data_IF_250388280635
#
_entry.id   IF_250388280635
#
_cell.length_a   1.000
_cell.length_b   1.000
_cell.length_c   1.000
_cell.angle_alpha   90.00
_cell.angle_beta   90.00
_cell.angle_gamma   90.00
#
_symmetry.space_group_name_H-M   'P 1'
#
loop_
_entity.id
_entity.type
_entity.pdbx_description
1 polymer ?
2 non-polymer ?
#
# COMPACT_ATOMS: atom_id res chain seq x y z
N UNK A 6 12.09 -12.85 -12.86
CA UNK A 6 11.16 -11.97 -12.07
C UNK A 6 11.38 -10.48 -12.39
N UNK A 7 10.29 -9.79 -12.73
CA UNK A 7 10.33 -8.38 -13.10
C UNK A 7 10.45 -7.41 -11.93
N UNK A 8 11.16 -6.30 -12.15
CA UNK A 8 11.43 -5.29 -11.12
C UNK A 8 10.09 -4.82 -10.51
N UNK A 9 9.96 -5.06 -9.20
CA UNK A 9 8.74 -4.81 -8.41
C UNK A 9 8.10 -3.42 -8.64
N UNK A 10 8.93 -2.39 -8.46
CA UNK A 10 8.51 -0.99 -8.50
C UNK A 10 8.21 -0.45 -9.91
N UNK A 11 8.38 -1.30 -10.93
CA UNK A 11 8.14 -0.93 -12.32
C UNK A 11 6.96 -1.73 -12.90
N UNK A 12 7.01 -3.04 -12.78
CA UNK A 12 6.09 -3.92 -13.49
C UNK A 12 4.95 -4.44 -12.63
N UNK A 13 5.17 -4.54 -11.32
CA UNK A 13 4.16 -5.13 -10.42
C UNK A 13 3.32 -4.04 -9.74
N UNK A 14 3.96 -3.17 -8.97
CA UNK A 14 3.29 -2.05 -8.34
C UNK A 14 4.20 -0.82 -8.45
N UNK A 15 3.83 0.14 -9.29
CA UNK A 15 4.63 1.35 -9.49
C UNK A 15 4.34 2.32 -8.33
N UNK A 16 5.16 3.38 -8.16
CA UNK A 16 4.95 4.24 -6.98
C UNK A 16 3.55 4.85 -6.88
N UNK A 17 2.99 5.24 -8.01
CA UNK A 17 1.65 5.80 -8.08
C UNK A 17 0.56 4.80 -7.73
N UNK A 18 0.77 3.54 -8.09
CA UNK A 18 -0.18 2.48 -7.75
C UNK A 18 -0.23 2.30 -6.24
N UNK A 19 0.93 2.30 -5.60
CA UNK A 19 0.99 2.14 -4.16
C UNK A 19 0.32 3.31 -3.48
N UNK A 20 0.55 4.52 -3.99
CA UNK A 20 -0.06 5.67 -3.37
C UNK A 20 -1.58 5.65 -3.53
N UNK A 21 -2.06 5.24 -4.71
CA UNK A 21 -3.49 5.26 -4.93
C UNK A 21 -4.23 4.19 -4.14
N UNK A 22 -3.60 3.03 -3.96
CA UNK A 22 -4.24 1.90 -3.27
C UNK A 22 -4.08 1.98 -1.75
N UNK A 23 -3.23 2.87 -1.25
CA UNK A 23 -3.02 2.99 0.19
C UNK A 23 -3.76 4.16 0.80
N UNK A 24 -3.92 5.19 0.00
CA UNK A 24 -4.60 6.44 0.33
C UNK A 24 -5.87 6.27 1.15
N UNK A 25 -6.68 5.27 0.82
CA UNK A 25 -8.02 5.16 1.40
C UNK A 25 -8.15 4.01 2.40
N UNK A 26 -7.03 3.37 2.71
CA UNK A 26 -7.04 2.17 3.55
C UNK A 26 -7.49 2.47 4.97
N UNK A 27 -7.05 3.61 5.48
CA UNK A 27 -7.25 3.92 6.88
C UNK A 27 -7.78 5.33 6.95
N UNK A 28 -9.02 5.48 7.46
CA UNK A 28 -9.61 6.79 7.67
C UNK A 28 -8.68 7.65 8.50
N UNK A 29 -8.60 8.90 8.08
CA UNK A 29 -7.90 9.94 8.79
C UNK A 29 -8.15 9.86 10.30
N UNK A 30 -9.41 9.65 10.68
CA UNK A 30 -9.85 9.68 12.09
C UNK A 30 -9.32 8.53 12.92
N UNK A 31 -8.91 7.45 12.26
CA UNK A 31 -8.27 6.33 12.95
C UNK A 31 -6.78 6.53 13.21
N UNK A 32 -6.15 7.55 12.63
CA UNK A 32 -4.68 7.69 12.74
C UNK A 32 -4.17 7.74 14.19
N UNK A 33 -4.85 8.52 15.09
CA UNK A 33 -4.35 8.53 16.49
C UNK A 33 -4.46 7.17 17.13
N UNK A 34 -5.51 6.43 16.81
CA UNK A 34 -5.70 5.11 17.40
C UNK A 34 -4.63 4.12 16.94
N UNK A 35 -4.35 4.14 15.63
CA UNK A 35 -3.38 3.27 14.98
C UNK A 35 -1.96 3.58 15.48
N UNK A 36 -1.64 4.87 15.58
CA UNK A 36 -0.42 5.32 16.22
C UNK A 36 -0.26 4.76 17.62
N UNK A 37 -1.34 4.84 18.40
CA UNK A 37 -1.28 4.39 19.80
C UNK A 37 -1.03 2.88 19.88
N UNK A 38 -1.83 2.12 19.13
CA UNK A 38 -1.70 0.66 19.09
C UNK A 38 -0.32 0.17 18.65
N UNK A 39 0.35 0.90 17.75
CA UNK A 39 1.73 0.56 17.32
C UNK A 39 2.80 1.02 18.30
N UNK A 40 2.41 1.78 19.32
CA UNK A 40 3.32 2.25 20.37
C UNK A 40 4.01 3.58 20.08
N UNK A 41 3.46 4.34 19.14
CA UNK A 41 3.94 5.70 18.87
C UNK A 41 3.61 6.57 20.08
N UNK A 42 4.48 7.50 20.42
CA UNK A 42 4.58 8.13 21.74
C UNK A 42 5.79 9.07 21.68
N UNK A 43 5.84 10.07 22.56
CA UNK A 43 6.97 11.01 22.61
C UNK A 43 8.33 10.33 22.75
N UNK A 44 9.31 10.81 21.98
CA UNK A 44 10.70 10.30 21.98
C UNK A 44 10.77 8.84 21.55
N UNK A 45 9.95 8.49 20.57
CA UNK A 45 10.01 7.19 19.91
C UNK A 45 10.67 7.43 18.55
N UNK A 46 11.62 6.57 18.23
CA UNK A 46 12.17 6.44 16.90
C UNK A 46 11.75 5.07 16.40
N UNK A 47 11.19 5.03 15.20
CA UNK A 47 10.59 3.83 14.61
C UNK A 47 11.22 3.42 13.28
N UNK A 48 11.15 2.13 12.98
CA UNK A 48 11.54 1.63 11.68
C UNK A 48 10.35 1.01 10.99
N UNK A 49 10.17 1.33 9.70
CA UNK A 49 9.15 0.73 8.90
C UNK A 49 9.83 -0.05 7.78
N UNK A 50 9.64 -1.37 7.82
CA UNK A 50 10.36 -2.33 6.99
C UNK A 50 9.51 -2.62 5.77
N UNK A 51 10.16 -2.64 4.59
CA UNK A 51 9.46 -2.67 3.28
C UNK A 51 8.46 -1.53 3.16
N UNK A 52 8.92 -0.30 3.43
CA UNK A 52 8.07 0.86 3.55
C UNK A 52 7.40 1.28 2.23
N UNK A 53 7.82 0.65 1.12
CA UNK A 53 7.38 1.07 -0.23
C UNK A 53 7.53 2.57 -0.39
N UNK A 54 6.45 3.25 -0.77
CA UNK A 54 6.46 4.71 -0.95
C UNK A 54 6.32 5.48 0.34
N UNK A 55 6.28 4.75 1.47
CA UNK A 55 6.29 5.38 2.79
C UNK A 55 4.93 5.76 3.33
N UNK A 56 3.88 5.14 2.79
CA UNK A 56 2.50 5.44 3.24
C UNK A 56 2.35 5.33 4.76
N UNK A 57 2.69 4.15 5.29
CA UNK A 57 2.48 3.90 6.71
C UNK A 57 3.46 4.71 7.53
N UNK A 58 4.67 4.86 6.98
CA UNK A 58 5.72 5.66 7.60
C UNK A 58 5.19 7.08 7.88
N UNK A 59 4.66 7.70 6.83
CA UNK A 59 4.06 9.03 6.95
C UNK A 59 2.92 9.10 7.99
N UNK A 60 2.01 8.13 7.94
CA UNK A 60 0.86 8.04 8.85
C UNK A 60 1.31 8.06 10.30
N UNK A 61 2.32 7.26 10.63
CA UNK A 61 2.80 7.16 12.01
C UNK A 61 3.51 8.41 12.54
N UNK A 62 4.14 9.21 11.66
CA UNK A 62 4.87 10.43 12.10
C UNK A 62 4.12 11.74 11.89
N UNK A 63 2.90 11.62 11.35
CA UNK A 63 2.05 12.74 11.02
C UNK A 63 1.28 13.39 12.18
N UNK A 64 1.39 12.82 13.39
CA UNK A 64 0.73 13.38 14.56
C UNK A 64 1.54 14.48 15.25
N UNK A 65 1.11 14.85 16.45
CA UNK A 65 1.75 15.89 17.28
C UNK A 65 2.91 15.37 18.12
N UNK A 66 3.06 14.05 18.19
CA UNK A 66 4.07 13.43 19.05
C UNK A 66 5.46 13.72 18.49
N UNK A 67 6.42 13.83 19.41
CA UNK A 67 7.80 14.00 19.05
C UNK A 67 8.39 12.63 18.68
N UNK A 68 8.22 12.28 17.40
CA UNK A 68 8.68 11.01 16.83
C UNK A 68 9.47 11.23 15.54
N UNK A 69 10.30 10.25 15.20
CA UNK A 69 11.03 10.24 13.94
C UNK A 69 11.01 8.82 13.42
N UNK A 70 11.31 8.67 12.13
CA UNK A 70 11.14 7.38 11.48
C UNK A 70 12.19 7.15 10.41
N UNK A 71 12.54 5.89 10.23
CA UNK A 71 13.32 5.42 9.11
C UNK A 71 12.47 4.41 8.37
N UNK A 72 12.39 4.58 7.05
CA UNK A 72 11.76 3.62 6.19
C UNK A 72 12.84 2.95 5.37
N UNK A 73 12.73 1.63 5.22
CA UNK A 73 13.69 0.89 4.45
C UNK A 73 12.93 0.05 3.43
N UNK A 74 13.47 -0.01 2.21
CA UNK A 74 12.93 -0.81 1.09
C UNK A 74 14.01 -1.14 0.05
N UNK A 75 13.84 -2.26 -0.67
CA UNK A 75 14.75 -2.67 -1.73
C UNK A 75 14.63 -1.84 -3.00
N UNK A 76 13.48 -1.22 -3.22
CA UNK A 76 13.22 -0.53 -4.49
C UNK A 76 13.58 0.95 -4.47
N UNK A 77 14.64 1.29 -5.21
CA UNK A 77 15.06 2.65 -5.46
C UNK A 77 13.89 3.60 -5.86
N UNK A 78 13.09 3.24 -6.90
CA UNK A 78 11.92 4.12 -7.21
C UNK A 78 10.96 4.44 -6.03
N UNK A 79 10.70 3.45 -5.17
CA UNK A 79 9.88 3.64 -3.97
C UNK A 79 10.52 4.61 -2.99
N UNK A 80 11.83 4.47 -2.82
CA UNK A 80 12.57 5.28 -1.84
C UNK A 80 12.66 6.74 -2.29
N UNK A 81 12.90 6.91 -3.59
CA UNK A 81 12.96 8.20 -4.26
C UNK A 81 11.64 8.93 -4.01
N UNK A 82 10.55 8.28 -4.40
CA UNK A 82 9.19 8.80 -4.21
C UNK A 82 8.89 9.12 -2.74
N UNK A 83 9.26 8.20 -1.83
CA UNK A 83 9.04 8.42 -0.40
C UNK A 83 9.70 9.68 0.11
N UNK A 84 10.95 9.89 -0.31
CA UNK A 84 11.71 11.10 0.00
C UNK A 84 11.00 12.35 -0.48
N UNK A 85 10.61 12.35 -1.77
CA UNK A 85 9.84 13.45 -2.37
C UNK A 85 8.57 13.71 -1.57
N UNK A 86 7.89 12.65 -1.16
CA UNK A 86 6.63 12.80 -0.45
C UNK A 86 6.83 13.41 0.95
N UNK A 87 7.77 12.83 1.71
CA UNK A 87 8.05 13.30 3.05
C UNK A 87 8.54 14.74 3.05
N UNK A 88 9.49 15.06 2.15
CA UNK A 88 10.06 16.40 2.02
C UNK A 88 9.00 17.46 1.73
N UNK A 89 8.09 17.12 0.84
CA UNK A 89 6.93 17.96 0.49
C UNK A 89 6.05 18.28 1.71
N UNK A 90 5.84 17.30 2.58
CA UNK A 90 4.94 17.46 3.71
C UNK A 90 5.64 17.92 5.00
N UNK A 91 6.97 18.08 4.91
CA UNK A 91 7.83 18.46 6.04
C UNK A 91 7.93 17.45 7.18
N UNK A 92 7.91 16.16 6.87
CA UNK A 92 7.78 15.12 7.91
C UNK A 92 9.12 14.53 8.38
N UNK A 93 9.27 14.22 9.71
CA UNK A 93 10.55 13.67 10.19
C UNK A 93 10.73 12.18 9.85
N UNK A 94 10.94 11.91 8.57
CA UNK A 94 11.12 10.55 8.10
C UNK A 94 12.27 10.45 7.11
N UNK A 95 13.13 9.46 7.34
CA UNK A 95 14.27 9.16 6.49
C UNK A 95 13.98 7.88 5.73
N UNK A 96 14.34 7.87 4.46
CA UNK A 96 14.16 6.69 3.64
C UNK A 96 15.46 6.19 3.06
N UNK A 97 15.62 4.88 3.14
CA UNK A 97 16.91 4.25 2.92
C UNK A 97 16.69 3.00 2.07
N UNK A 98 17.51 2.83 1.03
CA UNK A 98 17.52 1.63 0.19
C UNK A 98 18.32 0.57 0.92
N UNK A 99 17.74 -0.62 1.08
CA UNK A 99 18.38 -1.69 1.85
C UNK A 99 17.49 -2.90 1.99
N UNK A 100 17.96 -3.89 2.73
CA UNK A 100 17.37 -5.22 2.78
C UNK A 100 16.82 -5.54 4.17
N UNK A 101 15.53 -5.94 4.19
CA UNK A 101 14.81 -6.40 5.41
C UNK A 101 15.52 -7.55 6.11
N UNK A 102 16.19 -8.39 5.33
CA UNK A 102 16.90 -9.56 5.84
C UNK A 102 18.28 -9.21 6.35
N UNK A 103 18.67 -7.94 6.20
CA UNK A 103 20.04 -7.53 6.51
C UNK A 103 20.05 -6.06 6.91
N UNK A 104 19.33 -5.75 7.98
CA UNK A 104 19.13 -4.33 8.36
C UNK A 104 20.44 -3.58 8.70
N UNK A 105 20.69 -2.42 8.04
CA UNK A 105 21.94 -1.67 8.21
C UNK A 105 21.92 -0.83 9.49
N UNK A 106 21.66 -1.49 10.62
CA UNK A 106 21.57 -0.82 11.95
C UNK A 106 22.07 -1.75 13.02
N UNK A 107 22.52 -1.17 14.13
CA UNK A 107 22.89 -1.94 15.34
C UNK A 107 21.66 -2.48 16.07
N UNK A 108 21.88 -3.47 16.93
CA UNK A 108 20.87 -3.95 17.86
C UNK A 108 20.39 -2.85 18.74
N UNK A 109 19.08 -2.87 19.02
CA UNK A 109 18.44 -1.95 19.98
C UNK A 109 18.52 -0.49 19.55
N UNK A 110 18.32 -0.27 18.24
CA UNK A 110 18.31 1.09 17.68
C UNK A 110 16.92 1.76 17.82
N UNK A 111 15.86 0.96 17.64
CA UNK A 111 14.49 1.51 17.53
C UNK A 111 13.59 1.16 18.69
N UNK A 112 12.75 2.12 19.09
CA UNK A 112 11.75 1.86 20.12
C UNK A 112 10.65 0.95 19.61
N UNK A 113 10.32 1.11 18.33
CA UNK A 113 9.17 0.50 17.69
C UNK A 113 9.66 0.04 16.32
N UNK A 114 9.21 -1.14 15.89
CA UNK A 114 9.44 -1.59 14.52
C UNK A 114 8.09 -2.02 13.93
N UNK A 115 7.81 -1.57 12.71
CA UNK A 115 6.55 -1.90 12.04
C UNK A 115 6.75 -2.32 10.58
N UNK A 116 5.73 -2.91 9.96
CA UNK A 116 5.67 -3.12 8.50
C UNK A 116 4.22 -3.15 8.03
N UNK A 117 3.98 -2.75 6.79
CA UNK A 117 2.62 -2.65 6.25
C UNK A 117 2.52 -3.45 4.97
N UNK A 118 1.68 -4.50 4.99
CA UNK A 118 1.44 -5.43 3.88
C UNK A 118 2.76 -5.99 3.36
N UNK A 119 3.59 -6.43 4.31
CA UNK A 119 4.94 -6.86 4.03
C UNK A 119 5.22 -8.31 4.42
N UNK A 120 4.79 -8.73 5.61
CA UNK A 120 5.04 -10.11 6.08
C UNK A 120 4.36 -11.18 5.22
N UNK A 121 3.38 -10.72 4.47
CA UNK A 121 2.66 -11.42 3.43
C UNK A 121 3.55 -11.72 2.22
N UNK A 122 4.53 -10.83 1.97
CA UNK A 122 5.31 -10.82 0.73
C UNK A 122 6.68 -11.49 0.80
N UNK A 123 7.42 -11.27 1.88
CA UNK A 123 8.80 -11.77 1.98
C UNK A 123 8.88 -13.27 1.89
N UNK A 124 9.81 -13.77 1.04
CA UNK A 124 10.11 -15.22 0.95
C UNK A 124 10.57 -15.84 2.27
N UNK A 125 11.09 -15.04 3.19
CA UNK A 125 11.68 -15.55 4.41
C UNK A 125 11.23 -14.70 5.63
N UNK A 126 9.96 -14.88 6.05
CA UNK A 126 9.43 -13.99 7.10
C UNK A 126 10.08 -14.23 8.46
N UNK A 127 10.48 -15.47 8.73
CA UNK A 127 11.22 -15.79 9.98
C UNK A 127 12.48 -14.94 10.15
N UNK A 128 13.25 -14.83 9.07
CA UNK A 128 14.49 -14.06 9.11
C UNK A 128 14.21 -12.56 9.23
N UNK A 129 13.19 -12.09 8.50
CA UNK A 129 12.77 -10.68 8.58
C UNK A 129 12.35 -10.34 9.99
N UNK A 130 11.58 -11.22 10.62
CA UNK A 130 11.10 -11.03 11.98
C UNK A 130 12.28 -11.05 12.95
N UNK A 131 13.17 -12.03 12.74
CA UNK A 131 14.44 -12.09 13.48
C UNK A 131 15.21 -10.75 13.42
N UNK A 132 15.29 -10.15 12.23
CA UNK A 132 15.88 -8.82 12.11
C UNK A 132 15.14 -7.72 12.88
N UNK A 133 13.81 -7.74 12.79
CA UNK A 133 12.98 -6.77 13.51
C UNK A 133 13.19 -6.88 15.02
N UNK A 134 13.24 -8.11 15.51
CA UNK A 134 13.51 -8.39 16.92
C UNK A 134 14.89 -7.91 17.38
N UNK A 135 15.91 -8.09 16.54
CA UNK A 135 17.29 -7.66 16.80
C UNK A 135 17.40 -6.15 16.96
N UNK A 136 16.77 -5.45 16.03
CA UNK A 136 16.89 -4.00 15.88
C UNK A 136 15.98 -3.17 16.83
N UNK A 137 14.89 -3.78 17.32
CA UNK A 137 14.05 -3.14 18.30
C UNK A 137 14.75 -3.23 19.67
N UNK A 138 14.47 -2.28 20.55
CA UNK A 138 15.00 -2.27 21.91
C UNK A 138 14.30 -3.35 22.75
N UNK A 139 14.94 -3.80 23.85
CA UNK A 139 14.26 -4.81 24.69
C UNK A 139 12.89 -4.31 25.19
N UNK A 140 11.87 -5.18 25.11
CA UNK A 140 10.52 -4.79 25.51
C UNK A 140 9.75 -3.88 24.57
N UNK A 141 10.29 -3.61 23.38
CA UNK A 141 9.59 -2.75 22.41
C UNK A 141 8.55 -3.47 21.56
N UNK A 142 7.70 -2.70 20.90
CA UNK A 142 6.56 -3.22 20.15
C UNK A 142 6.88 -3.41 18.67
N UNK A 143 6.68 -4.64 18.22
CA UNK A 143 6.74 -4.95 16.80
C UNK A 143 5.30 -5.11 16.33
N UNK A 144 4.99 -4.44 15.23
CA UNK A 144 3.65 -4.43 14.65
C UNK A 144 3.69 -4.75 13.14
N UNK A 145 2.61 -5.35 12.65
CA UNK A 145 2.42 -5.66 11.22
C UNK A 145 0.97 -5.39 10.85
N UNK A 146 0.77 -4.79 9.67
CA UNK A 146 -0.56 -4.65 9.10
C UNK A 146 -0.56 -5.54 7.87
N UNK A 147 -1.57 -6.40 7.74
CA UNK A 147 -1.70 -7.26 6.57
C UNK A 147 -3.17 -7.33 6.17
N UNK A 148 -3.41 -7.51 4.87
CA UNK A 148 -4.76 -7.76 4.34
C UNK A 148 -5.40 -8.97 5.02
N UNK A 149 -6.69 -8.87 5.32
CA UNK A 149 -7.44 -10.03 5.83
C UNK A 149 -7.80 -10.98 4.69
N UNK A 150 -7.93 -10.43 3.49
CA UNK A 150 -8.16 -11.22 2.30
C UNK A 150 -7.67 -10.49 1.08
N UNK A 151 -7.24 -11.24 0.07
CA UNK A 151 -6.86 -10.64 -1.22
C UNK A 151 -8.08 -10.18 -2.02
N UNK A 152 -9.21 -10.88 -1.87
CA UNK A 152 -10.52 -10.40 -2.37
C UNK A 152 -11.09 -9.32 -1.44
N UNK A 153 -11.84 -8.34 -2.00
CA UNK A 153 -12.66 -7.50 -1.11
C UNK A 153 -13.85 -8.27 -0.50
N UNK A 154 -14.10 -8.05 0.80
CA UNK A 154 -15.27 -8.61 1.48
C UNK A 154 -16.60 -8.22 0.81
N UNK A 155 -16.71 -6.97 0.36
CA UNK A 155 -17.86 -6.52 -0.45
C UNK A 155 -17.45 -5.65 -1.63
N UNK A 156 -18.34 -5.56 -2.63
CA UNK A 156 -17.97 -5.09 -3.95
C UNK A 156 -19.20 -4.71 -4.78
N UNK A 157 -19.12 -3.55 -5.43
CA UNK A 157 -20.05 -3.18 -6.49
C UNK A 157 -19.28 -2.41 -7.56
N UNK A 158 -19.40 -2.88 -8.81
CA UNK A 158 -18.84 -2.19 -9.97
C UNK A 158 -19.49 -0.83 -10.23
N UNK A 159 -20.71 -0.65 -9.73
CA UNK A 159 -21.42 0.59 -9.86
C UNK A 159 -22.28 0.68 -11.12
N UNK A 160 -23.16 1.67 -11.14
CA UNK A 160 -24.05 1.91 -12.24
C UNK A 160 -23.80 3.34 -12.65
N UNK A 161 -23.14 3.51 -13.77
CA UNK A 161 -22.84 4.81 -14.30
C UNK A 161 -23.99 5.27 -15.17
N UNK A 162 -24.18 6.59 -15.35
CA UNK A 162 -25.27 7.05 -16.22
C UNK A 162 -25.19 6.42 -17.61
N UNK A 163 -26.36 6.22 -18.23
CA UNK A 163 -26.46 5.61 -19.56
C UNK A 163 -25.69 6.36 -20.67
N UNK A 164 -25.55 7.68 -20.53
CA UNK A 164 -24.70 8.51 -21.42
C UNK A 164 -23.27 8.02 -21.53
N UNK A 165 -22.75 7.40 -20.47
CA UNK A 165 -21.36 6.94 -20.41
C UNK A 165 -21.13 5.69 -21.24
N UNK A 166 -20.55 5.90 -22.42
CA UNK A 166 -20.30 4.82 -23.37
C UNK A 166 -18.94 4.12 -23.12
N UNK A 167 -18.08 4.77 -22.34
CA UNK A 167 -16.76 4.24 -22.02
C UNK A 167 -16.78 3.06 -21.05
N UNK A 168 -17.90 2.87 -20.34
CA UNK A 168 -17.98 1.98 -19.17
C UNK A 168 -17.81 0.53 -19.56
N UNK A 169 -18.58 0.10 -20.56
CA UNK A 169 -18.53 -1.28 -21.04
C UNK A 169 -17.24 -1.62 -21.75
N UNK A 170 -16.78 -0.73 -22.63
CA UNK A 170 -15.53 -0.91 -23.37
C UNK A 170 -14.33 -1.04 -22.43
N UNK A 171 -14.22 -0.12 -21.46
CA UNK A 171 -13.11 -0.12 -20.53
C UNK A 171 -13.04 -1.37 -19.64
N UNK A 172 -14.18 -1.80 -19.10
CA UNK A 172 -14.32 -3.09 -18.40
C UNK A 172 -13.72 -4.24 -19.22
N UNK A 173 -14.08 -4.28 -20.51
CA UNK A 173 -13.65 -5.27 -21.49
C UNK A 173 -12.13 -5.22 -21.76
N UNK A 174 -11.61 -4.01 -22.04
CA UNK A 174 -10.18 -3.78 -22.27
C UNK A 174 -9.30 -4.01 -21.04
N UNK A 175 -9.77 -3.54 -19.88
CA UNK A 175 -9.07 -3.69 -18.60
C UNK A 175 -8.74 -5.16 -18.31
N UNK A 176 -9.74 -6.03 -18.21
CA UNK A 176 -9.52 -7.48 -18.09
C UNK A 176 -9.42 -8.13 -19.48
N UNK A 177 -8.27 -7.86 -20.09
CA UNK A 177 -7.83 -8.34 -21.39
C UNK A 177 -6.34 -8.00 -21.33
N UNK A 178 -6.05 -6.70 -21.21
CA UNK A 178 -4.72 -6.16 -20.93
C UNK A 178 -4.15 -6.70 -19.59
N UNK A 179 -4.99 -6.73 -18.55
CA UNK A 179 -4.54 -7.23 -17.24
C UNK A 179 -4.22 -8.73 -17.19
N UNK A 180 -5.01 -9.55 -17.90
CA UNK A 180 -4.70 -10.99 -18.05
C UNK A 180 -3.36 -11.21 -18.77
N UNK A 181 -3.07 -10.38 -19.78
CA UNK A 181 -1.74 -10.27 -20.39
C UNK A 181 -0.61 -9.89 -19.40
N UNK A 182 -0.88 -8.94 -18.49
CA UNK A 182 0.07 -8.59 -17.42
C UNK A 182 0.37 -9.77 -16.50
N UNK A 183 -0.68 -10.50 -16.12
CA UNK A 183 -0.58 -11.68 -15.23
C UNK A 183 0.23 -12.84 -15.83
N UNK A 184 0.25 -12.92 -17.17
CA UNK A 184 1.12 -13.83 -17.91
C UNK A 184 2.59 -13.43 -17.76
N UNK A 185 2.92 -12.22 -18.21
CA UNK A 185 4.28 -11.67 -18.21
C UNK A 185 4.86 -11.43 -16.82
N UNK A 186 3.99 -11.16 -15.84
CA UNK A 186 4.38 -10.91 -14.44
C UNK A 186 3.47 -11.70 -13.47
N UNK A 187 3.75 -13.01 -13.24
CA UNK A 187 2.88 -13.84 -12.37
C UNK A 187 2.90 -13.41 -10.90
N UNK A 188 1.73 -13.44 -10.26
CA UNK A 188 1.55 -12.92 -8.89
C UNK A 188 2.21 -13.76 -7.80
N UNK A 189 2.29 -15.08 -8.02
CA UNK A 189 2.69 -16.06 -6.98
C UNK A 189 4.09 -15.86 -6.35
N UNK A 190 5.00 -15.18 -7.06
CA UNK A 190 6.32 -14.81 -6.54
C UNK A 190 6.24 -13.78 -5.40
N UNK A 191 5.26 -12.87 -5.49
CA UNK A 191 5.10 -11.74 -4.55
C UNK A 191 4.41 -12.11 -3.23
N UNK A 192 3.77 -13.28 -3.17
CA UNK A 192 2.99 -13.71 -2.00
C UNK A 192 3.53 -15.01 -1.36
N UNK A 193 4.84 -14.98 -1.09
CA UNK A 193 5.59 -16.11 -0.55
C UNK A 193 5.65 -16.14 1.00
N UNK A 194 5.13 -15.10 1.66
CA UNK A 194 5.24 -14.93 3.12
C UNK A 194 4.21 -15.63 3.98
N UNK A 195 3.88 -14.99 5.11
CA UNK A 195 2.92 -15.53 6.08
C UNK A 195 1.52 -15.35 5.53
N UNK A 196 0.76 -16.44 5.45
CA UNK A 196 -0.66 -16.41 5.10
C UNK A 196 -1.40 -15.48 6.04
N UNK A 197 -2.39 -14.78 5.51
CA UNK A 197 -3.27 -13.87 6.26
C UNK A 197 -3.72 -14.46 7.61
N UNK A 198 -4.21 -15.70 7.60
CA UNK A 198 -4.75 -16.37 8.78
C UNK A 198 -3.70 -16.81 9.79
N UNK A 199 -2.44 -16.75 9.40
CA UNK A 199 -1.36 -17.31 10.19
C UNK A 199 -0.58 -16.27 10.95
N UNK A 200 -0.81 -14.98 10.67
CA UNK A 200 0.00 -13.90 11.25
C UNK A 200 -0.01 -13.90 12.79
N UNK A 201 -1.20 -14.02 13.45
CA UNK A 201 -1.16 -14.04 14.92
C UNK A 201 -0.34 -15.20 15.50
N UNK A 202 -0.55 -16.39 14.95
CA UNK A 202 0.18 -17.61 15.30
C UNK A 202 1.68 -17.40 15.03
N UNK A 203 2.01 -16.79 13.89
CA UNK A 203 3.38 -16.45 13.58
C UNK A 203 4.02 -15.57 14.64
N UNK A 204 3.28 -14.61 15.19
CA UNK A 204 3.85 -13.69 16.21
C UNK A 204 4.24 -14.40 17.52
N UNK A 205 3.35 -15.25 18.05
CA UNK A 205 3.69 -15.98 19.29
C UNK A 205 4.73 -17.04 18.97
N UNK A 206 4.65 -17.61 17.77
CA UNK A 206 5.63 -18.60 17.29
C UNK A 206 7.04 -18.07 17.14
N UNK A 207 7.17 -16.76 16.93
CA UNK A 207 8.45 -16.07 16.90
C UNK A 207 8.86 -15.52 18.28
N UNK A 208 8.14 -15.93 19.33
CA UNK A 208 8.51 -15.54 20.70
C UNK A 208 7.99 -14.20 21.20
N UNK A 209 7.19 -13.51 20.39
CA UNK A 209 6.61 -12.23 20.82
C UNK A 209 5.54 -12.42 21.90
N UNK A 210 5.42 -11.42 22.78
CA UNK A 210 4.52 -11.53 23.94
C UNK A 210 3.41 -10.49 23.90
N UNK A 211 2.33 -10.77 24.64
CA UNK A 211 1.11 -9.93 24.68
C UNK A 211 0.64 -9.60 23.28
N UNK A 212 0.57 -10.65 22.47
CA UNK A 212 0.16 -10.53 21.09
C UNK A 212 -1.29 -10.00 21.03
N UNK A 213 -1.46 -8.89 20.33
CA UNK A 213 -2.71 -8.14 20.29
C UNK A 213 -3.17 -7.96 18.85
N UNK A 214 -4.47 -8.09 18.60
CA UNK A 214 -5.06 -7.92 17.26
C UNK A 214 -6.02 -6.76 17.23
N UNK A 215 -5.94 -5.94 16.18
CA UNK A 215 -6.84 -4.81 16.00
C UNK A 215 -7.24 -4.80 14.56
N UNK A 216 -8.55 -4.92 14.26
CA UNK A 216 -8.96 -4.84 12.84
C UNK A 216 -8.92 -3.35 12.42
N UNK A 217 -8.73 -3.07 11.14
CA UNK A 217 -8.80 -1.70 10.61
C UNK A 217 -9.62 -1.77 9.34
N UNK A 218 -10.86 -1.29 9.41
CA UNK A 218 -11.77 -1.36 8.27
C UNK A 218 -11.23 -0.54 7.12
N UNK A 219 -11.60 -0.90 5.90
CA UNK A 219 -11.22 -0.08 4.75
C UNK A 219 -12.40 -0.04 3.79
N UNK A 220 -12.47 1.08 3.07
CA UNK A 220 -13.52 1.32 2.10
C UNK A 220 -12.98 2.26 1.04
N UNK A 221 -13.40 2.02 -0.19
CA UNK A 221 -13.11 2.88 -1.30
C UNK A 221 -14.40 3.17 -2.09
N UNK A 222 -14.59 4.45 -2.46
CA UNK A 222 -15.54 4.90 -3.49
C UNK A 222 -15.40 6.39 -3.63
N UNK A 223 -15.42 6.87 -4.87
CA UNK A 223 -15.47 8.33 -5.13
C UNK A 223 -16.88 8.92 -4.87
N UNK A 224 -17.88 8.07 -4.71
CA UNK A 224 -19.24 8.50 -4.38
C UNK A 224 -19.37 8.89 -2.91
N UNK A 225 -18.38 8.55 -2.08
CA UNK A 225 -18.49 8.78 -0.63
C UNK A 225 -18.46 10.26 -0.30
N UNK A 226 -19.57 10.78 0.23
CA UNK A 226 -19.61 12.17 0.75
C UNK A 226 -18.66 12.50 1.90
N UNK A 227 -18.22 11.50 2.68
CA UNK A 227 -17.25 11.75 3.76
C UNK A 227 -15.77 11.82 3.29
N UNK A 228 -15.51 11.76 1.99
CA UNK A 228 -14.13 11.89 1.49
C UNK A 228 -14.02 13.28 0.84
N UNK A 229 -12.94 13.99 1.11
CA UNK A 229 -12.73 15.35 0.57
C UNK A 229 -12.55 15.34 -0.93
N UNK A 230 -12.91 16.46 -1.55
CA UNK A 230 -12.68 16.70 -2.98
C UNK A 230 -11.23 16.53 -3.36
N UNK A 231 -10.36 17.08 -2.51
CA UNK A 231 -8.91 17.07 -2.68
C UNK A 231 -8.39 15.64 -2.77
N UNK A 232 -8.90 14.78 -1.88
CA UNK A 232 -8.54 13.36 -1.89
C UNK A 232 -9.05 12.66 -3.12
N UNK A 233 -10.26 13.00 -3.55
CA UNK A 233 -10.84 12.41 -4.74
C UNK A 233 -10.03 12.80 -5.97
N UNK A 234 -9.75 14.09 -6.13
CA UNK A 234 -8.93 14.62 -7.23
C UNK A 234 -7.51 14.04 -7.20
N UNK A 235 -6.95 13.90 -6.01
CA UNK A 235 -5.63 13.30 -5.90
C UNK A 235 -5.70 11.83 -6.34
N UNK A 236 -6.79 11.14 -5.98
CA UNK A 236 -6.91 9.72 -6.36
C UNK A 236 -6.99 9.59 -7.88
N UNK A 237 -7.81 10.43 -8.49
CA UNK A 237 -8.00 10.41 -9.95
C UNK A 237 -6.68 10.61 -10.70
N UNK A 238 -5.89 11.62 -10.31
CA UNK A 238 -4.53 11.83 -10.85
C UNK A 238 -3.66 10.59 -10.77
N UNK A 239 -3.61 10.00 -9.57
CA UNK A 239 -2.78 8.82 -9.30
C UNK A 239 -3.25 7.62 -10.09
N UNK A 240 -4.56 7.53 -10.31
CA UNK A 240 -5.15 6.41 -11.05
C UNK A 240 -4.74 6.53 -12.51
N UNK A 241 -4.99 7.70 -13.09
CA UNK A 241 -4.54 7.97 -14.44
C UNK A 241 -3.06 7.63 -14.60
N UNK A 242 -2.20 8.28 -13.82
CA UNK A 242 -0.76 8.08 -13.89
C UNK A 242 -0.31 6.62 -13.66
N UNK A 243 -0.90 5.96 -12.67
CA UNK A 243 -0.53 4.56 -12.38
C UNK A 243 -0.85 3.63 -13.52
N UNK A 244 -2.01 3.81 -14.14
CA UNK A 244 -2.42 2.94 -15.26
C UNK A 244 -1.57 3.15 -16.53
N UNK A 245 -1.24 4.40 -16.82
CA UNK A 245 -0.46 4.78 -18.00
C UNK A 245 0.99 4.32 -17.87
N UNK A 246 1.58 4.48 -16.68
CA UNK A 246 2.97 4.07 -16.48
C UNK A 246 3.13 2.57 -16.52
N UNK A 247 2.14 1.85 -16.00
CA UNK A 247 2.17 0.40 -15.99
C UNK A 247 2.12 -0.09 -17.43
N UNK A 248 1.15 0.40 -18.19
CA UNK A 248 1.00 0.09 -19.62
C UNK A 248 2.29 0.34 -20.42
N UNK A 249 2.88 1.52 -20.23
CA UNK A 249 4.10 1.92 -20.96
C UNK A 249 5.29 1.04 -20.68
N UNK A 250 5.49 0.67 -19.41
CA UNK A 250 6.54 -0.24 -19.01
C UNK A 250 6.44 -1.60 -19.72
N UNK A 251 5.20 -2.08 -19.91
CA UNK A 251 4.96 -3.37 -20.57
C UNK A 251 5.11 -3.30 -22.10
N UNK A 252 4.76 -2.16 -22.69
CA UNK A 252 5.02 -1.87 -24.12
C UNK A 252 6.51 -1.83 -24.48
N UNK A 253 7.32 -1.23 -23.59
CA UNK A 253 8.76 -1.09 -23.78
C UNK A 253 9.55 -2.40 -23.62
N UNK A 254 8.86 -3.48 -23.24
CA UNK A 254 9.44 -4.82 -23.24
C UNK A 254 9.48 -5.40 -24.66
N UNK A 258 8.31 -8.49 -26.01
CA UNK A 258 6.88 -8.20 -26.23
C UNK A 258 5.94 -9.22 -25.56
N UNK A 259 4.75 -8.74 -25.17
CA UNK A 259 3.80 -9.46 -24.29
C UNK A 259 2.42 -9.74 -24.92
N UNK A 260 2.20 -9.21 -26.13
CA UNK A 260 0.98 -9.44 -26.90
C UNK A 260 -0.09 -8.36 -26.83
N UNK A 261 0.34 -7.10 -26.69
CA UNK A 261 -0.55 -5.94 -26.73
C UNK A 261 -0.20 -5.05 -27.93
N UNK A 262 -1.07 -5.03 -28.94
CA UNK A 262 -0.91 -4.13 -30.10
C UNK A 262 -0.92 -2.66 -29.65
N UNK A 263 -0.42 -1.78 -30.52
CA UNK A 263 -0.37 -0.34 -30.25
C UNK A 263 -1.73 0.33 -30.36
N UNK A 264 -2.61 -0.29 -31.14
CA UNK A 264 -4.00 0.13 -31.28
C UNK A 264 -4.70 -0.10 -29.95
N UNK A 265 -4.59 -1.32 -29.41
CA UNK A 265 -5.08 -1.68 -28.07
C UNK A 265 -4.67 -0.68 -26.98
N UNK A 266 -3.39 -0.31 -26.97
CA UNK A 266 -2.81 0.60 -25.99
C UNK A 266 -3.41 1.98 -26.07
N UNK A 267 -3.59 2.45 -27.31
CA UNK A 267 -4.14 3.77 -27.52
C UNK A 267 -5.64 3.80 -27.19
N UNK A 268 -6.32 2.67 -27.44
CA UNK A 268 -7.70 2.49 -27.04
C UNK A 268 -7.76 2.59 -25.52
N UNK A 269 -6.95 1.77 -24.84
CA UNK A 269 -6.92 1.71 -23.37
C UNK A 269 -6.61 3.06 -22.75
N UNK A 270 -5.63 3.79 -23.32
CA UNK A 270 -5.32 5.17 -22.92
C UNK A 270 -6.52 6.11 -23.00
N UNK A 271 -7.15 6.09 -24.17
CA UNK A 271 -8.32 6.90 -24.46
C UNK A 271 -9.44 6.66 -23.44
N UNK A 272 -9.74 5.39 -23.18
CA UNK A 272 -10.81 5.00 -22.25
C UNK A 272 -10.52 5.40 -20.80
N UNK A 273 -9.31 5.10 -20.33
CA UNK A 273 -8.86 5.52 -19.00
C UNK A 273 -9.04 7.02 -18.88
N UNK A 274 -8.59 7.77 -19.89
CA UNK A 274 -8.77 9.22 -19.98
C UNK A 274 -10.22 9.70 -19.89
N UNK A 275 -11.14 8.97 -20.53
CA UNK A 275 -12.57 9.28 -20.51
C UNK A 275 -13.18 9.00 -19.14
N UNK A 276 -12.81 7.88 -18.52
CA UNK A 276 -13.23 7.62 -17.15
C UNK A 276 -12.80 8.76 -16.22
N UNK A 277 -11.54 9.16 -16.29
CA UNK A 277 -11.00 10.21 -15.41
C UNK A 277 -11.66 11.56 -15.61
N UNK A 278 -11.89 11.90 -16.88
CA UNK A 278 -12.63 13.10 -17.23
C UNK A 278 -14.05 13.07 -16.62
N UNK A 279 -14.72 11.91 -16.68
CA UNK A 279 -16.07 11.83 -16.12
C UNK A 279 -16.02 12.01 -14.60
N UNK A 280 -15.03 11.38 -13.95
CA UNK A 280 -14.93 11.42 -12.48
C UNK A 280 -14.63 12.82 -11.98
N UNK A 281 -13.82 13.55 -12.74
CA UNK A 281 -13.48 14.94 -12.44
C UNK A 281 -14.70 15.84 -12.60
N UNK A 282 -15.43 15.66 -13.69
CA UNK A 282 -16.58 16.49 -14.01
C UNK A 282 -17.74 16.23 -13.04
N UNK A 283 -17.78 15.02 -12.49
CA UNK A 283 -18.86 14.67 -11.59
C UNK A 283 -18.38 14.51 -10.15
N UNK A 284 -17.41 15.35 -9.79
CA UNK A 284 -16.87 15.36 -8.45
C UNK A 284 -17.92 15.47 -7.33
N UNK A 285 -18.93 16.31 -7.52
CA UNK A 285 -19.93 16.51 -6.46
C UNK A 285 -21.20 15.65 -6.60
N UNK A 286 -21.41 15.06 -7.77
CA UNK A 286 -22.63 14.28 -8.03
C UNK A 286 -22.37 12.90 -8.68
N UNK A 287 -21.32 12.23 -8.22
CA UNK A 287 -21.03 10.86 -8.63
C UNK A 287 -21.84 9.96 -7.70
N UNK A 288 -22.89 9.35 -8.23
CA UNK A 288 -23.74 8.42 -7.50
C UNK A 288 -23.69 7.06 -8.13
N UNK A 289 -22.54 6.72 -8.73
CA UNK A 289 -22.33 5.41 -9.34
C UNK A 289 -22.22 4.28 -8.31
N UNK A 290 -21.72 4.59 -7.11
CA UNK A 290 -21.39 3.55 -6.11
C UNK A 290 -20.57 2.37 -6.68
N UNK A 291 -19.49 2.71 -7.37
CA UNK A 291 -18.42 1.76 -7.63
C UNK A 291 -17.66 1.72 -6.33
N UNK A 292 -17.81 0.63 -5.59
CA UNK A 292 -17.26 0.62 -4.24
C UNK A 292 -16.79 -0.75 -3.86
N UNK A 293 -15.95 -0.76 -2.84
CA UNK A 293 -15.17 -1.91 -2.42
C UNK A 293 -14.80 -1.69 -0.94
N UNK A 294 -14.87 -2.74 -0.16
CA UNK A 294 -14.45 -2.66 1.23
C UNK A 294 -13.94 -3.97 1.82
N UNK A 295 -13.47 -3.88 3.06
CA UNK A 295 -13.07 -5.04 3.84
C UNK A 295 -12.34 -4.51 5.07
N UNK A 296 -11.26 -5.21 5.45
CA UNK A 296 -10.48 -4.86 6.62
C UNK A 296 -9.05 -5.37 6.54
N UNK A 297 -8.12 -4.58 7.07
CA UNK A 297 -6.77 -5.04 7.32
C UNK A 297 -6.67 -5.41 8.77
N UNK A 298 -5.62 -6.16 9.09
CA UNK A 298 -5.40 -6.64 10.45
C UNK A 298 -4.06 -6.17 10.98
N UNK A 299 -4.12 -5.52 12.15
CA UNK A 299 -2.95 -5.07 12.85
C UNK A 299 -2.65 -6.05 13.95
N UNK A 300 -1.40 -6.53 13.97
CA UNK A 300 -0.91 -7.46 14.97
C UNK A 300 0.30 -6.80 15.64
N UNK A 301 0.29 -6.74 16.96
CA UNK A 301 1.43 -6.26 17.71
C UNK A 301 1.89 -7.30 18.71
N UNK A 302 3.18 -7.26 19.03
CA UNK A 302 3.75 -8.09 20.08
C UNK A 302 4.97 -7.40 20.63
N UNK A 303 5.29 -7.76 21.86
CA UNK A 303 6.45 -7.27 22.58
C UNK A 303 7.60 -8.27 22.46
N UNK A 304 8.79 -7.74 22.21
CA UNK A 304 10.01 -8.53 22.17
C UNK A 304 10.70 -8.55 23.54
N UNK A 305 11.26 -9.70 23.94
CA UNK A 305 12.28 -9.80 25.03
C UNK A 305 13.72 -9.89 24.53
X LIG B 1 4.55 -0.53 3.21
X LIG B 1 4.30 -0.43 1.77
X LIG B 1 4.48 -1.85 1.27
X LIG B 1 4.43 -2.05 -0.23
X LIG B 1 4.21 -3.80 -0.46
X LIG B 1 2.89 0.07 1.51
X LIG B 1 2.68 1.06 0.81
X LIG B 1 1.92 -0.50 1.99
X LIG B 1 5.72 -4.71 -0.06
X LIG B 1 7.08 -3.99 -0.13
X LIG B 1 8.13 -4.80 0.39
X LIG B 1 7.58 -3.54 -1.52
X LIG B 1 7.77 -2.13 -1.39
X LIG B 1 8.91 -4.27 -1.74
X LIG B 1 9.85 -3.48 -2.49
X LIG B 1 9.37 -4.47 -0.29
X LIG B 1 10.36 -5.55 -0.06
X LIG B 1 10.17 -6.83 -0.43
X LIG B 1 11.21 -7.60 -0.05
X LIG B 1 12.10 -6.82 0.59
X LIG B 1 13.42 -7.04 1.27
X LIG B 1 13.99 -8.27 1.27
X LIG B 1 14.03 -5.97 1.85
X LIG B 1 13.45 -4.74 1.82
X LIG B 1 12.24 -4.49 1.23
X LIG B 1 11.53 -5.47 0.60
#
# INVERSE_FOLDING_TARGET
>A
SMEKEIKKWSVYFQNPEFLERTRMFLIQKELYPLVRNWCGVKDNVRLLDVGCGTGYFTRLLVSGDEDVSAVGIDMEEPFIEYAREKAEELGLPAEFIIGDALALPFEDNTFDIVTSHTFLTSVPDPEKAMSEMKRVVKPGGIISSVTAMNFMPACNNEGEYPEECTWVEDLKKEYMKIYTKYFSADPLETRIKGVKCSDVPKFFTGQGLKDVSLYPIGKVFTLSNAAVSDEDKLRYIELFYASEIKKLDAFMELPDEDIGITEEDAERFRSLIGQKCKWLRDHLHDNYAWEWQGGANLLVTGICNKQR
>B hetero
1 SAH N CA CB CG SD C O OXT C5' C4' O4' C3' O3' C2' O2' C1' N9 C8 N7 C5 C6 N6 N1 C2 N3 C4
#
